data_IF_289242578861
#
_entry.id   IF_289242578861
#
_cell.length_a   1.000
_cell.length_b   1.000
_cell.length_c   1.000
_cell.angle_alpha   90.00
_cell.angle_beta   90.00
_cell.angle_gamma   90.00
#
_symmetry.space_group_name_H-M   'P 1'
#
loop_
_entity.id
_entity.type
_entity.pdbx_description
1 polymer ?
#
# COMPACT_ATOMS: atom_id res chain seq x y z
N UNK A 1 -22.49 -60.80 -35.67
CA UNK A 1 -21.91 -62.55 -36.33
C UNK A 1 -21.14 -61.99 -37.87
N UNK A 2 -20.43 -62.80 -38.20
CA UNK A 2 -19.72 -62.35 -39.66
C UNK A 2 -20.66 -63.03 -40.81
N UNK A 3 -20.26 -61.93 -41.89
CA UNK A 3 -20.96 -62.13 -43.27
C UNK A 3 -19.09 -61.64 -44.04
N UNK A 4 -19.12 -62.46 -45.54
CA UNK A 4 -17.83 -62.75 -45.47
C UNK A 4 -17.42 -62.67 -47.08
N UNK A 5 -16.05 -62.05 -47.23
CA UNK A 5 -15.85 -62.44 -49.02
C UNK A 5 -16.77 -61.62 -50.39
N UNK A 6 -15.66 -61.29 -51.09
CA UNK A 6 -14.27 -61.46 -51.14
C UNK A 6 -13.86 -60.27 -52.40
N UNK A 7 -12.71 -60.58 -53.16
CA UNK A 7 -11.07 -60.47 -52.89
C UNK A 7 -10.31 -60.80 -54.50
N UNK A 8 -9.64 -59.74 -54.45
CA UNK A 8 -7.88 -59.21 -55.19
C UNK A 8 -7.43 -58.10 -54.81
N UNK A 9 -6.43 -57.71 -54.69
CA UNK A 9 -5.03 -58.54 -55.07
C UNK A 9 -4.48 -58.33 -56.81
N UNK A 10 -3.47 -58.11 -57.04
CA UNK A 10 -2.60 -57.00 -56.57
C UNK A 10 -1.77 -55.94 -57.78
N UNK A 11 -0.75 -56.08 -57.76
CA UNK A 11 0.55 -55.67 -56.76
C UNK A 11 1.16 -54.08 -57.28
N UNK A 12 1.84 -53.59 -56.82
CA UNK A 12 3.62 -53.10 -57.01
C UNK A 12 3.30 -51.51 -57.33
N UNK A 13 4.54 -50.58 -57.81
CA UNK A 13 5.54 -50.43 -56.80
C UNK A 13 6.25 -49.28 -57.09
N UNK A 14 6.14 -48.39 -56.46
CA UNK A 14 7.50 -47.11 -55.52
C UNK A 14 7.74 -46.41 -56.84
N UNK A 15 8.45 -45.31 -56.21
CA UNK A 15 9.25 -44.04 -56.73
C UNK A 15 9.11 -42.79 -58.18
N UNK A 16 9.93 -41.81 -57.98
CA UNK A 16 10.21 -40.88 -57.06
C UNK A 16 10.36 -39.71 -57.95
N UNK A 17 10.50 -38.69 -56.58
CA UNK A 17 11.54 -37.30 -56.36
C UNK A 17 11.43 -36.19 -57.69
N UNK A 18 11.50 -35.00 -56.67
CA UNK A 18 12.00 -33.64 -57.42
C UNK A 18 10.59 -32.87 -57.95
N UNK A 19 10.57 -31.68 -57.10
CA UNK A 19 11.47 -30.30 -56.47
C UNK A 19 11.85 -29.29 -57.73
N UNK A 20 10.75 -28.18 -57.21
CA UNK A 20 11.42 -26.82 -57.12
C UNK A 20 10.03 -25.95 -56.55
N UNK A 21 10.07 -25.74 -55.68
CA UNK A 21 10.63 -24.12 -55.12
C UNK A 21 10.40 -23.21 -55.48
N UNK A 22 9.85 -22.12 -55.03
CA UNK A 22 10.08 -20.69 -54.93
C UNK A 22 9.08 -20.14 -53.69
N UNK A 23 9.99 -19.53 -53.21
CA UNK A 23 9.51 -18.54 -51.65
C UNK A 23 9.13 -17.62 -52.05
N UNK A 24 7.73 -17.49 -51.10
CA UNK A 24 7.14 -16.08 -50.35
C UNK A 24 6.86 -16.01 -49.17
N UNK A 25 7.62 -15.67 -48.71
CA UNK A 25 7.00 -15.73 -46.96
C UNK A 25 5.91 -14.44 -45.97
N UNK A 26 5.47 -14.77 -45.48
CA UNK A 26 4.46 -13.82 -44.82
C UNK A 26 5.18 -12.67 -43.24
N UNK A 27 5.36 -11.85 -43.71
CA UNK A 27 5.37 -10.95 -42.71
C UNK A 27 5.29 -11.63 -41.00
N UNK A 28 6.12 -11.44 -40.34
CA UNK A 28 5.76 -12.03 -38.80
C UNK A 28 5.14 -10.52 -38.37
N UNK A 29 3.93 -10.29 -38.26
CA UNK A 29 3.09 -9.32 -37.35
C UNK A 29 3.16 -9.32 -36.18
N UNK A 30 3.47 -9.27 -35.62
CA UNK A 30 3.84 -8.86 -33.89
C UNK A 30 2.41 -8.21 -33.29
N UNK A 31 1.57 -9.27 -33.09
CA UNK A 31 0.58 -8.91 -32.23
C UNK A 31 0.67 -9.23 -31.10
N UNK A 32 0.73 -8.58 -30.41
CA UNK A 32 0.80 -8.28 -29.24
C UNK A 32 -0.15 -8.37 -28.50
N UNK A 33 -0.73 -9.78 -28.07
CA UNK A 33 -1.74 -10.42 -27.89
C UNK A 33 -3.10 -9.89 -26.42
N UNK A 34 -3.32 -8.20 -26.84
CA UNK A 34 -4.21 -8.05 -25.73
C UNK A 34 -5.07 -9.27 -25.06
N UNK A 35 -4.98 -9.06 -23.84
CA UNK A 35 -5.72 -10.70 -23.07
C UNK A 35 -6.87 -9.83 -23.24
N UNK A 36 -7.94 -10.94 -23.20
CA UNK A 36 -9.61 -10.65 -23.33
C UNK A 36 -9.63 -10.38 -21.48
N UNK A 37 -10.51 -9.29 -21.18
CA UNK A 37 -11.16 -8.57 -20.04
C UNK A 37 -11.25 -9.52 -19.05
N UNK A 38 -10.20 -9.93 -18.26
CA UNK A 38 -10.98 -11.03 -17.19
C UNK A 38 -12.62 -10.25 -16.61
N UNK A 39 -13.40 -11.42 -16.28
CA UNK A 39 -14.71 -11.16 -16.01
C UNK A 39 -14.60 -10.50 -14.29
N UNK A 40 -15.19 -9.07 -14.23
CA UNK A 40 -15.65 -8.11 -13.18
C UNK A 40 -15.74 -9.62 -11.98
N UNK A 41 -15.11 -9.65 -10.65
CA UNK A 41 -15.22 -10.60 -10.01
C UNK A 41 -16.53 -9.77 -8.77
N UNK A 42 -16.89 -10.50 -8.27
CA UNK A 42 -18.24 -10.26 -7.32
C UNK A 42 -17.23 -9.30 -6.08
N UNK A 43 -15.91 -9.39 -6.06
CA UNK A 43 -15.10 -8.21 -5.10
C UNK A 43 -15.16 -6.73 -5.65
N UNK A 44 -15.08 -6.81 -7.00
CA UNK A 44 -14.96 -5.63 -7.71
C UNK A 44 -16.03 -4.27 -7.57
N UNK A 45 -17.28 -5.21 -7.42
CA UNK A 45 -18.39 -4.59 -7.20
C UNK A 45 -18.38 -2.87 -6.61
N UNK A 46 -16.97 -3.31 -5.49
CA UNK A 46 -17.27 -2.10 -4.07
C UNK A 46 -16.29 -0.89 -4.87
N UNK A 47 -15.84 -0.84 -6.34
CA UNK A 47 -14.70 -0.38 -6.73
C UNK A 47 -15.07 0.68 -7.76
N UNK A 48 -17.01 1.08 -8.15
CA UNK A 48 -17.13 2.08 -9.14
C UNK A 48 -16.83 3.64 -8.92
N UNK A 49 -16.21 3.77 -8.20
CA UNK A 49 -15.94 5.19 -8.02
C UNK A 49 -13.95 5.08 -7.52
N UNK A 50 -13.66 4.08 -7.80
CA UNK A 50 -12.31 4.02 -7.15
C UNK A 50 -12.30 3.09 -5.45
N UNK A 51 -11.30 2.83 -4.72
CA UNK A 51 -9.39 3.25 -5.76
C UNK A 51 -9.39 2.24 -6.92
N UNK A 52 -8.61 2.61 -7.99
CA UNK A 52 -8.19 2.42 -9.32
C UNK A 52 -7.23 1.03 -9.26
N UNK A 53 -7.18 0.21 -10.38
CA UNK A 53 -6.25 -0.26 -11.00
C UNK A 53 -5.80 0.35 -11.93
N UNK A 54 -3.87 0.50 -12.34
CA UNK A 54 -3.05 0.99 -13.19
C UNK A 54 -3.77 0.79 -14.81
N UNK A 55 -4.62 -0.26 -14.75
CA UNK A 55 -5.38 -0.95 -16.08
C UNK A 55 -6.57 -0.29 -16.45
N UNK A 56 -7.18 0.31 -15.71
CA UNK A 56 -8.23 1.17 -15.52
C UNK A 56 -8.05 2.68 -15.81
N UNK A 57 -9.42 3.55 -16.42
CA UNK A 57 -9.37 4.64 -17.03
C UNK A 57 -9.69 5.62 -15.82
N UNK A 58 -8.59 5.69 -15.03
CA UNK A 58 -8.81 6.48 -13.55
C UNK A 58 -8.56 7.84 -13.76
N UNK A 59 -9.95 8.25 -13.52
CA UNK A 59 -9.72 10.06 -13.53
C UNK A 59 -8.56 10.86 -13.12
N UNK A 60 -8.58 11.94 -14.80
CA UNK A 60 -7.11 13.00 -14.74
C UNK A 60 -7.13 13.61 -13.53
N UNK A 61 -6.11 13.81 -12.82
CA UNK A 61 -5.73 14.36 -11.12
C UNK A 61 -4.28 13.68 -11.34
N UNK A 62 -3.57 15.18 -10.63
CA UNK A 62 -1.93 14.94 -10.20
C UNK A 62 -1.85 14.10 -9.08
N UNK A 63 -1.23 13.05 -9.18
CA UNK A 63 -0.66 12.18 -8.66
C UNK A 63 0.72 12.00 -8.62
N UNK A 64 1.37 11.59 -6.93
CA UNK A 64 2.35 11.52 -6.50
C UNK A 64 2.34 9.82 -6.63
N UNK A 65 3.24 9.84 -7.69
CA UNK A 65 3.97 8.30 -8.21
C UNK A 65 5.04 7.32 -7.00
N UNK A 66 4.68 6.56 -6.09
CA UNK A 66 5.04 5.69 -5.30
C UNK A 66 5.50 4.12 -5.62
N UNK A 67 5.73 4.06 -6.86
CA UNK A 67 5.84 2.20 -7.53
C UNK A 67 4.16 1.92 -7.34
N UNK A 68 3.90 1.11 -6.18
CA UNK A 68 2.44 0.66 -6.10
C UNK A 68 1.41 1.36 -5.91
N UNK A 69 1.84 2.35 -5.34
CA UNK A 69 0.31 3.46 -5.65
C UNK A 69 0.59 4.67 -6.57
N UNK A 70 -0.18 5.27 -6.82
CA UNK A 70 -0.46 6.58 -7.55
C UNK A 70 -1.60 7.53 -6.53
N UNK A 71 -0.89 8.10 -5.52
CA UNK A 71 -1.55 8.84 -4.53
C UNK A 71 -2.23 10.28 -4.71
N UNK A 72 -3.29 10.89 -4.77
CA UNK A 72 -4.04 12.08 -5.46
C UNK A 72 -2.87 13.28 -4.56
N UNK A 73 -2.52 14.10 -4.95
CA UNK A 73 -2.05 15.39 -4.18
C UNK A 73 -2.90 16.50 -4.48
N UNK A 74 -3.98 16.66 -3.04
CA UNK A 74 -4.79 17.31 -3.01
C UNK A 74 -4.25 18.72 -2.04
N UNK A 75 -4.79 19.60 -2.37
CA UNK A 75 -4.53 21.00 -0.98
C UNK A 75 -5.15 20.39 -0.01
N UNK A 76 -4.25 21.35 1.26
CA UNK A 76 -4.73 20.54 2.42
C UNK A 76 -4.18 19.52 2.79
N UNK A 77 -4.12 18.69 2.17
CA UNK A 77 -3.52 16.84 2.55
C UNK A 77 -2.02 16.74 2.26
N UNK A 78 -1.60 16.67 3.17
CA UNK A 78 -0.19 16.17 3.30
C UNK A 78 0.15 14.43 3.65
N UNK A 79 1.04 14.37 2.15
CA UNK A 79 1.46 12.93 2.11
C UNK A 79 2.68 12.56 2.98
N UNK A 80 2.39 11.37 3.89
CA UNK A 80 3.76 10.91 4.68
C UNK A 80 4.19 9.34 4.42
N UNK A 81 5.42 8.84 3.82
CA UNK A 81 5.42 7.28 3.63
C UNK A 81 5.94 6.87 5.07
N UNK A 82 5.27 5.86 5.44
CA UNK A 82 5.42 5.22 6.86
C UNK A 82 6.93 4.31 6.23
N UNK A 83 7.68 3.93 6.97
CA UNK A 83 8.91 2.73 7.15
C UNK A 83 8.73 2.53 8.65
N UNK A 84 9.25 0.90 8.33
CA UNK A 84 9.61 0.20 9.49
C UNK A 84 11.29 0.20 9.84
N UNK A 85 11.12 -0.33 10.66
CA UNK A 85 12.74 -0.33 11.62
C UNK A 85 13.71 -1.03 10.07
N UNK A 86 15.04 -0.23 9.33
CA UNK A 86 15.65 -1.01 8.55
C UNK A 86 15.08 -0.33 7.43
N UNK A 87 14.46 1.09 6.72
CA UNK A 87 14.52 1.68 5.95
C UNK A 87 13.36 1.01 4.98
N UNK A 88 12.53 -0.21 5.18
CA UNK A 88 11.53 -0.65 4.03
C UNK A 88 10.53 0.14 4.26
N UNK A 89 9.36 0.92 3.01
CA UNK A 89 8.18 1.62 3.62
C UNK A 89 7.35 0.55 3.44
N UNK A 90 6.64 0.97 3.87
CA UNK A 90 5.09 0.10 4.62
C UNK A 90 3.86 0.26 4.71
N UNK A 91 3.84 1.55 4.52
CA UNK A 91 2.70 2.01 4.26
C UNK A 91 2.32 4.06 3.58
N UNK A 92 1.48 4.65 3.17
CA UNK A 92 1.56 6.08 3.15
C UNK A 92 0.57 6.35 4.06
N UNK A 93 0.98 7.70 4.72
CA UNK A 93 -0.64 8.06 6.02
C UNK A 93 -0.63 9.69 4.69
N UNK A 94 -1.96 10.02 4.65
CA UNK A 94 -2.40 11.23 4.40
C UNK A 94 -2.79 11.54 5.29
N UNK A 95 -2.75 13.01 6.02
CA UNK A 95 -3.19 13.59 7.12
C UNK A 95 -3.78 14.78 6.43
N UNK A 96 -5.19 14.73 6.51
CA UNK A 96 -6.20 15.65 5.72
C UNK A 96 -7.01 16.84 6.81
N UNK A 97 -6.46 17.47 7.52
CA UNK A 97 -7.50 18.61 8.42
C UNK A 97 -7.07 17.92 9.75
N UNK A 98 -8.09 17.37 10.55
CA UNK A 98 -8.01 16.61 11.99
C UNK A 98 -8.20 14.58 11.50
N UNK A 99 -8.10 14.64 9.99
CA UNK A 99 -8.12 13.09 9.63
C UNK A 99 -7.09 12.58 9.29
N UNK A 100 -6.50 11.55 9.56
CA UNK A 100 -5.54 10.70 9.16
C UNK A 100 -5.71 9.18 8.83
N UNK A 101 -5.60 9.01 6.82
CA UNK A 101 -5.71 7.92 6.32
C UNK A 101 -4.47 7.03 5.99
N UNK A 102 -4.16 6.22 6.37
CA UNK A 102 -2.93 5.50 6.55
C UNK A 102 -3.67 4.52 5.33
N UNK A 103 -2.75 4.26 4.71
CA UNK A 103 -3.13 3.11 3.51
C UNK A 103 -2.04 2.23 3.12
N UNK A 104 -2.12 0.84 2.94
CA UNK A 104 -1.18 -0.61 2.28
C UNK A 104 -1.50 -1.32 1.38
N UNK A 105 -0.77 -1.42 0.74
CA UNK A 105 -1.64 -2.12 -0.81
C UNK A 105 -0.53 -3.20 -0.95
N UNK A 106 -1.35 -4.41 -0.48
CA UNK A 106 -0.59 -5.74 -0.70
C UNK A 106 -1.21 -6.54 -1.88
N UNK A 107 -0.83 -7.82 -2.08
CA UNK A 107 -0.97 -8.35 -3.25
C UNK A 107 -2.41 -9.55 -2.93
N UNK A 108 -2.94 -9.93 -3.87
CA UNK A 108 -4.28 -10.70 -3.85
C UNK A 108 -3.94 -11.93 -4.53
N UNK A 109 -4.55 -13.01 -4.56
CA UNK A 109 -4.75 -13.83 -5.78
C UNK A 109 -5.71 -13.33 -6.88
N UNK A 110 -5.49 -14.27 -8.03
CA UNK A 110 -6.10 -13.99 -9.58
C UNK A 110 -7.67 -14.23 -9.19
N UNK A 111 -7.88 -14.99 -8.23
CA UNK A 111 -9.13 -16.09 -7.93
C UNK A 111 -10.12 -15.52 -6.80
N UNK A 112 -10.05 -14.70 -6.21
CA UNK A 112 -10.43 -14.44 -4.76
C UNK A 112 -10.04 -12.80 -4.28
N UNK A 113 -10.90 -11.62 -3.56
CA UNK A 113 -10.18 -11.20 -2.63
C UNK A 113 -9.89 -11.78 -1.40
N UNK A 114 -9.21 -10.73 -0.51
CA UNK A 114 -8.33 -10.99 0.95
C UNK A 114 -9.21 -10.38 1.56
N UNK A 115 -9.95 -9.15 1.30
CA UNK A 115 -10.48 -8.28 2.10
C UNK A 115 -10.48 -8.92 3.24
N UNK A 116 -11.79 -9.83 3.32
CA UNK A 116 -12.24 -10.44 4.06
C UNK A 116 -11.59 -11.49 5.08
N UNK A 117 -11.01 -11.53 5.09
CA UNK A 117 -10.14 -12.73 5.50
C UNK A 117 -9.06 -11.50 6.77
N UNK A 118 -8.79 -10.52 6.17
CA UNK A 118 -7.93 -9.46 6.73
C UNK A 118 -8.92 -8.79 7.50
N UNK A 119 -10.05 -8.50 7.23
CA UNK A 119 -11.17 -8.01 7.93
C UNK A 119 -11.24 -8.94 9.56
N UNK A 120 -11.71 -10.23 9.28
CA UNK A 120 -11.71 -11.59 10.50
C UNK A 120 -10.30 -11.09 11.39
N UNK A 121 -8.89 -11.12 10.70
CA UNK A 121 -7.65 -10.80 11.33
C UNK A 121 -7.79 -10.01 12.19
N UNK A 122 -8.32 -8.88 11.79
CA UNK A 122 -8.53 -7.57 12.74
C UNK A 122 -9.14 -7.52 13.37
N UNK A 123 -10.48 -7.84 13.10
CA UNK A 123 -11.30 -8.14 14.61
C UNK A 123 -10.73 -9.02 15.86
N UNK A 124 -10.10 -10.24 15.48
CA UNK A 124 -9.40 -10.95 16.72
C UNK A 124 -8.31 -9.61 17.04
N UNK A 125 -7.30 -9.25 16.41
CA UNK A 125 -6.41 -8.69 16.78
C UNK A 125 -6.84 -7.31 17.75
N UNK A 126 -8.00 -6.32 17.33
CA UNK A 126 -8.46 -5.48 18.67
C UNK A 126 -8.99 -6.15 19.52
N UNK A 127 -9.68 -7.60 19.34
CA UNK A 127 -10.83 -7.61 20.84
C UNK A 127 -9.25 -8.25 21.48
N UNK A 128 -8.38 -8.63 21.36
CA UNK A 128 -7.42 -9.33 21.67
C UNK A 128 -6.52 -8.42 22.73
N UNK A 129 -6.57 -7.01 22.09
CA UNK A 129 -6.38 -6.11 22.46
C UNK A 129 -6.74 -5.37 23.62
N UNK A 130 -7.96 -5.97 24.00
CA UNK A 130 -9.01 -5.67 24.82
C UNK A 130 -10.44 -4.02 24.01
N UNK A 131 -9.90 -3.99 22.68
CA UNK A 131 -10.97 -2.98 21.87
C UNK A 131 -12.19 -3.69 21.65
N UNK A 132 -12.81 -2.83 21.41
CA UNK A 132 -14.14 -3.50 20.43
C UNK A 132 -14.55 -3.38 19.44
N UNK A 133 -15.61 -3.79 18.56
CA UNK A 133 -15.20 -3.72 17.01
C UNK A 133 -16.84 -4.33 16.66
N UNK A 134 -17.02 -3.45 15.71
CA UNK A 134 -18.13 -3.62 15.33
C UNK A 134 -18.34 -3.37 13.66
N UNK A 135 -19.36 -4.19 12.76
CA UNK A 135 -19.12 -4.31 11.06
C UNK A 135 -20.11 -2.97 10.97
N UNK A 136 -19.91 -2.58 9.83
CA UNK A 136 -20.40 -1.59 9.60
C UNK A 136 -20.61 -1.95 7.21
N UNK A 137 -20.97 -1.50 6.96
CA UNK A 137 -21.49 -1.39 5.63
C UNK A 137 -21.42 -0.17 4.66
N UNK A 138 -20.23 -0.10 4.65
CA UNK A 138 -19.45 1.24 3.95
C UNK A 138 -19.65 2.05 2.68
N UNK A 139 -19.57 2.70 2.25
CA UNK A 139 -19.12 3.51 0.66
C UNK A 139 -18.14 2.48 0.19
N UNK A 140 -17.28 1.19 0.81
CA UNK A 140 -16.54 0.48 -0.08
C UNK A 140 -16.92 -1.04 0.34
N UNK A 141 -18.22 -1.04 0.86
CA UNK A 141 -18.80 -2.06 1.31
C UNK A 141 -18.12 -2.88 2.90
N UNK A 142 -18.16 -3.53 3.32
CA UNK A 142 -17.94 -4.56 4.72
C UNK A 142 -16.82 -3.74 5.12
N UNK A 143 -16.30 -2.56 6.54
CA UNK A 143 -16.18 -2.23 6.99
C UNK A 143 -15.83 -2.90 8.36
N UNK A 144 -14.54 -2.18 9.26
CA UNK A 144 -14.64 -2.62 10.68
C UNK A 144 -14.79 -1.28 11.41
N UNK A 145 -15.62 -0.82 12.24
CA UNK A 145 -15.28 -0.19 13.10
C UNK A 145 -14.75 0.51 14.75
N UNK A 146 -14.02 0.41 14.93
CA UNK A 146 -13.03 0.00 16.54
C UNK A 146 -13.27 1.17 17.10
N UNK A 147 -13.12 0.38 18.87
CA UNK A 147 -12.99 1.65 19.87
C UNK A 147 -11.59 1.16 20.32
N UNK A 148 -10.01 1.42 20.25
CA UNK A 148 -8.70 0.83 21.14
C UNK A 148 -9.04 1.14 22.05
N UNK A 149 -8.24 0.65 23.52
CA UNK A 149 -8.24 1.13 24.21
C UNK A 149 -6.79 2.03 24.32
N UNK A 150 -6.91 3.65 25.02
CA UNK A 150 -5.59 4.09 24.73
C UNK A 150 -4.69 4.41 26.33
N UNK A 151 -3.69 3.28 26.18
CA UNK A 151 -3.34 3.23 27.20
C UNK A 151 -2.80 4.17 28.24
N UNK A 152 -2.88 4.31 29.66
CA UNK A 152 -2.93 5.36 30.04
C UNK A 152 -3.67 6.87 30.36
N UNK A 153 -4.16 6.70 29.01
CA UNK A 153 -5.26 7.71 29.20
C UNK A 153 -6.90 7.35 29.55
N UNK A 154 -7.22 8.18 30.66
CA UNK A 154 -8.34 8.35 31.18
C UNK A 154 -9.35 9.91 30.79
N UNK A 155 -11.07 9.49 30.56
CA UNK A 155 -11.62 10.65 31.08
C UNK A 155 -11.65 11.24 32.65
N UNK A 156 -12.57 12.17 32.49
CA UNK A 156 -12.26 12.89 33.90
C UNK A 156 -13.19 12.21 34.93
N UNK A 157 -14.19 11.29 34.49
CA UNK A 157 -14.75 9.76 35.34
C UNK A 157 -14.08 9.20 34.91
N UNK A 158 -13.12 8.86 35.34
CA UNK A 158 -11.78 8.28 35.14
C UNK A 158 -12.19 6.41 34.32
N UNK A 159 -12.73 6.68 33.05
CA UNK A 159 -13.01 5.55 32.49
C UNK A 159 -11.92 5.88 31.15
N UNK A 160 -11.41 4.60 30.92
CA UNK A 160 -10.14 4.36 29.66
C UNK A 160 -10.65 4.96 28.36
N UNK A 161 -10.33 5.81 27.97
CA UNK A 161 -10.29 6.72 26.63
C UNK A 161 -9.89 5.47 26.05
N UNK A 162 -10.97 6.14 24.74
CA UNK A 162 -10.87 4.71 23.34
C UNK A 162 -10.87 5.73 22.18
N UNK A 163 -9.64 5.24 21.11
CA UNK A 163 -9.24 6.21 20.15
C UNK A 163 -10.35 5.22 18.66
N UNK A 164 -11.25 5.78 17.92
CA UNK A 164 -12.27 5.50 17.22
C UNK A 164 -11.27 5.14 16.31
N UNK A 165 -11.74 4.33 15.51
CA UNK A 165 -10.78 3.95 14.16
C UNK A 165 -11.75 3.08 12.64
N UNK A 166 -11.56 3.61 12.12
CA UNK A 166 -12.35 2.91 10.97
C UNK A 166 -10.95 2.03 10.57
N UNK A 167 -11.39 0.83 10.13
CA UNK A 167 -10.83 -0.31 8.83
C UNK A 167 -11.52 -0.67 7.78
N UNK A 168 -11.19 -0.20 6.70
CA UNK A 168 -11.75 -0.20 5.11
C UNK A 168 -10.65 -1.09 4.04
N UNK A 169 -11.62 -1.79 3.51
CA UNK A 169 -10.61 -2.35 2.04
C UNK A 169 -11.16 -2.83 1.12
N UNK A 170 -10.19 -3.00 0.16
CA UNK A 170 -11.14 -3.41 -1.19
C UNK A 170 -9.79 -3.80 -1.98
N UNK A 171 -10.53 -5.20 -2.48
CA UNK A 171 -9.58 -6.11 -3.54
C UNK A 171 -10.56 -5.60 -4.61
N UNK A 172 -9.02 -5.87 -5.58
CA UNK A 172 -8.85 -5.55 -7.01
C UNK A 172 -8.24 -6.67 -7.65
N UNK A 173 -8.04 -5.87 -9.13
CA UNK A 173 -7.05 -7.15 -9.97
C UNK A 173 -5.97 -7.21 -9.37
N UNK A 174 -5.54 -8.36 -8.45
CA UNK A 174 -4.55 -9.22 -7.81
C UNK A 174 -3.70 -8.46 -6.86
N UNK A 175 -4.59 -7.32 -6.14
CA UNK A 175 -4.75 -6.74 -5.20
C UNK A 175 -5.32 -6.45 -4.27
N UNK A 176 -5.18 -6.09 -2.92
CA UNK A 176 -6.16 -4.94 -2.20
C UNK A 176 -5.29 -4.00 -1.47
N UNK A 177 -6.32 -3.15 -1.12
CA UNK A 177 -5.76 -1.63 -0.98
C UNK A 177 -6.38 -1.93 0.56
N UNK A 178 -5.50 -1.61 1.51
CA UNK A 178 -6.22 -1.85 2.97
C UNK A 178 -6.55 -0.15 3.36
N UNK A 179 -6.81 -0.03 4.49
CA UNK A 179 -7.09 1.65 4.68
C UNK A 179 -7.54 1.73 6.35
N UNK A 180 -6.50 2.12 7.10
CA UNK A 180 -7.15 2.40 8.17
C UNK A 180 -7.22 4.18 8.63
N UNK A 181 -8.13 5.23 9.05
CA UNK A 181 -8.69 6.27 8.74
C UNK A 181 -8.73 6.32 10.65
N UNK A 182 -8.14 7.44 11.62
CA UNK A 182 -8.21 7.98 12.23
C UNK A 182 -8.53 9.01 12.86
N UNK A 183 -9.03 10.06 13.84
CA UNK A 183 -9.28 11.13 13.92
C UNK A 183 -10.87 11.57 13.50
N UNK A 184 -11.04 12.89 12.97
CA UNK A 184 -12.30 13.38 12.79
C UNK A 184 -13.36 12.61 11.67
N UNK A 185 -12.30 12.03 10.71
CA UNK A 185 -13.09 11.57 9.79
C UNK A 185 -13.50 9.88 9.96
N UNK A 186 -12.94 9.28 11.77
CA UNK A 186 -13.58 8.41 11.69
C UNK A 186 -15.37 8.27 12.33
N UNK A 187 -15.58 9.47 12.52
CA UNK A 187 -16.59 9.93 13.18
C UNK A 187 -17.45 10.83 13.18
N UNK A 188 -16.95 12.06 12.82
CA UNK A 188 -17.74 13.22 12.00
C UNK A 188 -18.46 12.71 10.17
N UNK A 189 -19.81 12.55 9.78
CA UNK A 189 -20.15 12.47 8.28
C UNK A 189 -18.86 12.84 7.51
N UNK A 190 -19.23 14.58 7.66
CA UNK A 190 -18.54 15.48 6.57
C UNK A 190 -16.64 14.93 6.37
N UNK A 191 -16.44 14.62 7.57
CA UNK A 191 -14.75 14.32 8.07
C UNK A 191 -14.46 12.75 7.18
N UNK A 192 -15.88 11.83 7.09
CA UNK A 192 -15.79 10.50 6.41
C UNK A 192 -15.92 10.98 4.92
N UNK A 193 -16.74 11.35 4.81
CA UNK A 193 -17.05 11.87 2.92
C UNK A 193 -15.80 12.46 2.56
N UNK A 194 -14.96 13.55 3.15
CA UNK A 194 -13.70 13.93 2.47
C UNK A 194 -12.48 12.91 2.67
N UNK A 195 -12.21 11.78 3.35
CA UNK A 195 -11.44 10.74 3.65
C UNK A 195 -11.66 9.66 2.44
N UNK A 196 -12.86 9.68 2.35
CA UNK A 196 -13.44 8.52 1.46
C UNK A 196 -13.15 9.04 -0.09
N UNK A 197 -13.60 10.18 -0.61
CA UNK A 197 -13.22 10.84 -1.78
C UNK A 197 -11.38 10.88 -1.81
N UNK A 198 -10.90 11.01 -1.00
CA UNK A 198 -9.32 11.07 -1.12
C UNK A 198 -8.78 8.84 -1.16
N UNK A 199 -9.64 8.27 -0.89
CA UNK A 199 -9.42 6.62 -0.79
C UNK A 199 -9.76 6.55 -2.53
N UNK A 200 -10.69 6.84 -2.95
CA UNK A 200 -11.35 6.45 -4.08
C UNK A 200 -10.09 7.20 -5.23
N UNK A 201 -9.86 8.45 -5.23
CA UNK A 201 -8.76 8.74 -5.75
C UNK A 201 -7.50 8.14 -6.27
N UNK A 202 -6.86 7.51 -5.16
CA UNK A 202 -5.84 6.41 -5.11
C UNK A 202 -5.83 5.45 -6.76
N UNK A 203 -4.67 5.24 -7.35
CA UNK A 203 -4.63 4.31 -8.25
C UNK A 203 -3.35 3.10 -7.56
N UNK A 204 -4.02 1.43 -7.60
CA UNK A 204 -2.62 1.05 -7.09
C UNK A 204 -2.20 -0.02 -8.53
N UNK A 205 -0.89 0.14 -8.35
CA UNK A 205 -0.05 -0.01 -9.50
C UNK A 205 0.66 -1.63 -8.92
N UNK A 206 -0.11 -2.47 -9.42
CA UNK A 206 0.13 -4.22 -9.27
C UNK A 206 1.89 -4.15 -9.61
N UNK A 207 1.73 -4.27 -10.99
CA UNK A 207 2.55 -4.47 -11.82
C UNK A 207 2.30 -6.09 -11.88
N UNK A 208 3.26 -6.47 -13.11
CA UNK A 208 3.22 -8.05 -13.74
C UNK A 208 4.04 -8.54 -12.48
N UNK A 209 4.96 -8.50 -12.04
CA UNK A 209 6.01 -9.74 -11.17
C UNK A 209 4.87 -10.46 -10.54
N UNK A 210 5.43 -11.49 -10.33
CA UNK A 210 4.84 -12.75 -9.57
C UNK A 210 5.13 -12.44 -7.94
N UNK A 211 4.02 -12.59 -6.83
CA UNK A 211 3.48 -12.34 -5.71
C UNK A 211 3.11 -13.02 -5.06
N UNK A 212 3.43 -13.89 -3.46
CA UNK A 212 2.93 -14.90 -2.75
C UNK A 212 1.54 -13.61 -2.29
N UNK A 213 0.70 -13.78 -1.80
CA UNK A 213 -0.57 -13.33 -1.76
C UNK A 213 -0.26 -12.46 0.01
N UNK A 214 -0.92 -11.63 -0.06
CA UNK A 214 -0.93 -10.59 0.93
C UNK A 214 0.66 -9.95 1.34
N UNK A 215 1.79 -10.39 0.58
CA UNK A 215 2.50 -9.78 0.78
C UNK A 215 2.89 -8.16 0.03
N UNK A 216 3.39 -7.13 0.66
CA UNK A 216 3.11 -5.69 0.77
C UNK A 216 3.21 -5.32 -0.56
N UNK A 217 2.99 -4.62 -1.19
CA UNK A 217 3.68 -4.35 -2.43
C UNK A 217 4.59 -3.06 -2.21
N UNK A 218 6.03 -2.86 -3.57
CA UNK A 218 6.70 -2.06 -3.22
C UNK A 218 6.33 -0.75 -3.30
N UNK A 219 6.33 -0.25 -1.88
CA UNK A 219 6.39 1.61 -2.23
C UNK A 219 7.68 1.83 -2.06
N UNK A 220 8.11 3.16 -3.00
CA UNK A 220 8.73 3.47 -3.56
C UNK A 220 9.01 5.14 -3.47
N UNK A 221 9.86 6.13 -2.71
CA UNK A 221 9.93 7.34 -2.81
C UNK A 221 10.38 7.76 -4.11
N UNK A 222 9.91 8.59 -5.01
CA UNK A 222 10.98 9.28 -6.24
C UNK A 222 12.25 10.10 -5.55
N UNK A 223 13.16 10.26 -6.07
CA UNK A 223 13.96 11.24 -5.71
C UNK A 223 13.63 12.81 -5.94
N UNK A 224 13.15 12.97 -6.73
CA UNK A 224 12.42 14.43 -6.66
C UNK A 224 11.47 14.86 -5.80
N UNK A 225 10.77 13.91 -5.18
CA UNK A 225 9.64 13.79 -3.99
C UNK A 225 10.42 13.76 -2.37
N UNK A 226 11.96 13.58 -2.57
CA UNK A 226 12.55 13.45 -1.37
C UNK A 226 12.38 14.74 -0.95
N UNK A 227 12.29 15.45 0.05
CA UNK A 227 12.65 16.82 0.06
C UNK A 227 14.27 16.92 0.25
N UNK A 228 14.38 17.28 -0.70
CA UNK A 228 16.17 18.66 -1.26
C UNK A 228 16.16 19.00 0.60
N UNK A 229 17.38 18.22 1.24
CA UNK A 229 18.03 18.61 2.63
C UNK A 229 18.22 19.89 2.90
N UNK A 230 17.98 20.51 3.97
CA UNK A 230 18.16 22.30 4.33
C UNK A 230 19.84 21.83 4.73
N UNK A 231 20.73 21.57 3.61
CA UNK A 231 22.28 21.60 4.29
C UNK A 231 22.56 23.12 3.69
N UNK A 232 22.22 24.01 3.87
CA UNK A 232 22.00 25.57 3.72
C UNK A 232 22.07 26.34 4.71
N UNK A 233 20.81 26.04 5.77
CA UNK A 233 21.16 27.09 6.99
C UNK A 233 22.11 27.05 8.18
N UNK A 234 23.82 26.50 8.55
CA UNK A 234 23.92 26.51 9.39
C UNK A 234 25.47 27.13 8.99
N UNK A 235 25.79 28.04 8.98
CA UNK A 235 26.69 28.70 8.21
C UNK A 235 27.12 29.81 7.05
N UNK A 236 26.64 31.01 8.28
CA UNK A 236 26.61 32.22 7.48
C UNK A 236 26.39 33.05 8.95
N UNK A 237 27.57 33.25 9.68
CA UNK A 237 27.42 33.82 10.98
C UNK A 237 28.43 33.77 11.64
N UNK A 238 29.36 35.32 11.79
CA UNK A 238 30.86 35.29 12.78
C UNK A 238 32.08 35.27 11.87
N UNK A 239 32.28 36.06 11.63
CA UNK A 239 34.03 35.94 11.03
C UNK A 239 34.31 37.42 11.80
N UNK A 240 35.79 36.83 12.46
CA UNK A 240 37.01 38.20 13.13
C UNK A 240 36.25 38.84 14.07
N UNK A 241 36.62 38.47 15.76
CA UNK A 241 37.92 39.29 16.12
C UNK A 241 38.50 38.31 17.58
N UNK A 242 39.92 38.93 18.01
CA UNK A 242 40.54 38.24 19.13
C UNK A 242 40.97 36.93 19.16
N UNK A 243 42.81 37.35 19.28
CA UNK A 243 43.65 36.27 19.73
C UNK A 243 43.96 35.52 20.83
N UNK A 244 44.76 34.63 21.05
CA UNK A 244 45.06 34.15 22.71
C UNK A 244 45.84 34.57 23.36
N UNK A 245 45.66 34.95 24.21
CA UNK A 245 46.64 34.57 26.09
C UNK A 245 46.38 33.05 26.62
N UNK A 246 47.37 33.09 27.86
CA UNK A 246 47.58 32.18 28.62
C UNK A 246 47.28 31.89 30.17
N UNK A 247 47.38 30.87 30.53
CA UNK A 247 47.94 30.31 31.78
C UNK A 247 46.99 29.94 33.46
N UNK A 248 47.11 29.09 34.28
CA UNK A 248 46.24 28.85 35.29
C UNK A 248 45.50 27.64 35.07
N UNK A 249 46.13 26.42 34.80
CA UNK A 249 47.05 26.01 36.56
C UNK A 249 46.13 25.91 37.41
N UNK A 250 45.87 24.37 37.81
CA UNK A 250 45.32 24.29 39.28
C UNK A 250 43.85 23.67 39.88
N UNK A 251 43.91 21.96 39.67
CA UNK A 251 43.26 21.21 40.35
C UNK A 251 41.69 21.12 40.71
N UNK A 252 41.00 20.42 41.44
CA UNK A 252 41.52 19.81 42.98
C UNK A 252 40.72 18.66 43.04
N UNK A 253 41.68 17.83 44.12
CA UNK A 253 40.99 16.43 44.34
C UNK A 253 40.83 16.44 46.39
N UNK A 254 40.50 15.25 46.48
CA UNK A 254 40.58 15.11 48.02
C UNK A 254 39.26 14.97 48.92
N UNK A 255 38.77 14.14 49.32
CA UNK A 255 37.57 14.25 50.26
C UNK A 255 38.22 14.80 51.48
N UNK A 256 37.07 15.46 52.30
CA UNK A 256 37.20 15.04 53.90
C UNK A 256 35.72 15.22 54.17
N UNK A 257 35.38 14.47 55.94
CA UNK A 257 34.14 14.12 56.38
C UNK A 257 35.09 13.34 57.75
N UNK A 258 33.80 13.31 58.90
CA UNK A 258 32.78 13.22 59.42
C UNK A 258 32.41 14.50 60.47
N UNK A 259 31.42 14.84 61.14
CA UNK A 259 30.77 14.52 62.17
C UNK A 259 29.68 15.12 62.24
N UNK A 260 28.68 14.07 62.59
CA UNK A 260 28.17 14.41 64.40
C UNK A 260 27.72 16.08 64.66
N UNK A 261 26.87 16.26 65.53
CA UNK A 261 25.85 15.49 67.04
C UNK A 261 24.56 16.12 66.88
N UNK A 262 23.80 15.28 67.65
CA UNK A 262 22.05 15.55 68.02
C UNK A 262 21.34 15.91 66.35
#
# INVERSE_FOLDING_TARGET
>A
MFGRRGKKKDTARAARAREADRVIGPSAEDTSASAPPEPAKEADRHRSLGPWDASEDAPELQRLDLGSLRVPVVPGTSIQVNSARGGRHIGVTLHNQRTALQIQPFSAPKSSGVWEEMREELRTQVTTQGGKVEDFDGTFGPELRAVIPVAGKKDDQGRQLGERVRYIGVDGPRWVLFGVIRGEGAVKPEAMAGVEELFQKIVVVRGETPMPPRELLPIVVPPEAMPKNQAGQNGAAGQGAGAPEAAGTGEPGGAAAPEREN
#
